data_IF_710066926637
#
_entry.id   IF_710066926637
#
_cell.length_a   1.000
_cell.length_b   1.000
_cell.length_c   1.000
_cell.angle_alpha   90.00
_cell.angle_beta   90.00
_cell.angle_gamma   90.00
#
_symmetry.space_group_name_H-M   'P 1'
#
loop_
_entity.id
_entity.type
_entity.pdbx_description
1 polymer ?
#
# COMPACT_ATOMS: atom_id res chain seq x y z
N UNK A 1 -45.35 30.96 -0.51
CA UNK A 1 -44.34 31.18 -0.02
C UNK A 1 -43.29 31.30 -0.55
N UNK A 2 -42.32 32.24 -0.52
CA UNK A 2 -41.38 32.56 -1.12
C UNK A 2 -40.30 31.60 -0.91
N UNK A 3 -39.72 31.26 -1.58
CA UNK A 3 -38.74 29.38 -1.08
C UNK A 3 -37.57 30.81 -0.63
N UNK A 4 -37.24 29.94 0.59
CA UNK A 4 -36.36 30.88 1.12
C UNK A 4 -34.63 30.62 0.92
N UNK A 5 -33.96 31.90 0.63
CA UNK A 5 -33.16 32.03 -0.30
C UNK A 5 -31.89 31.21 0.48
N UNK A 6 -31.68 30.32 -0.51
CA UNK A 6 -30.78 29.00 -0.20
C UNK A 6 -29.59 29.39 0.77
N UNK A 7 -29.21 28.78 1.76
CA UNK A 7 -27.63 29.55 2.81
C UNK A 7 -26.66 29.47 1.62
N UNK A 8 -26.25 30.38 1.96
CA UNK A 8 -24.57 30.83 0.94
C UNK A 8 -23.78 29.24 1.32
N UNK A 9 -23.39 28.52 0.40
CA UNK A 9 -22.41 27.29 0.27
C UNK A 9 -21.39 27.15 1.83
N UNK A 10 -21.80 26.07 2.89
CA UNK A 10 -20.93 25.96 4.30
C UNK A 10 -19.65 25.94 3.54
N UNK A 11 -18.19 26.20 4.43
CA UNK A 11 -17.08 26.20 3.99
C UNK A 11 -16.72 24.93 4.49
N UNK A 12 -17.12 24.10 4.95
CA UNK A 12 -17.20 22.61 4.77
C UNK A 12 -17.40 21.63 3.22
N UNK A 13 -19.03 22.48 2.49
CA UNK A 13 -19.03 22.12 1.41
C UNK A 13 -18.25 22.54 0.41
N UNK A 14 -17.67 24.08 0.35
CA UNK A 14 -16.58 24.14 -0.68
C UNK A 14 -15.26 23.22 -0.22
N UNK A 15 -14.47 23.39 0.94
CA UNK A 15 -13.50 22.64 1.02
C UNK A 15 -13.96 21.15 0.86
N UNK A 16 -14.42 20.45 0.26
CA UNK A 16 -15.30 19.08 0.45
C UNK A 16 -15.39 19.36 -1.60
N UNK A 17 -15.74 20.16 -1.79
CA UNK A 17 -16.07 19.83 -3.23
C UNK A 17 -14.56 20.51 -4.16
N UNK A 18 -13.67 21.43 -3.23
CA UNK A 18 -12.20 22.16 -3.83
C UNK A 18 -11.16 20.67 -3.23
N UNK A 19 -11.56 19.51 -2.87
CA UNK A 19 -11.13 18.25 -2.41
C UNK A 19 -10.50 17.58 -3.09
N UNK A 20 -9.05 17.05 -3.30
CA UNK A 20 -8.24 16.40 -4.42
C UNK A 20 -9.06 15.20 -4.85
N UNK A 21 -9.85 14.40 -4.33
CA UNK A 21 -10.64 13.36 -4.00
C UNK A 21 -11.41 13.17 -5.46
N UNK A 22 -10.72 12.40 -6.28
CA UNK A 22 -11.59 11.88 -7.61
C UNK A 22 -12.26 10.53 -7.44
N UNK A 23 -12.07 10.14 -6.52
CA UNK A 23 -13.17 8.59 -6.40
C UNK A 23 -13.56 8.42 -5.13
N UNK A 24 -14.69 7.52 -4.86
CA UNK A 24 -15.04 7.15 -3.72
C UNK A 24 -15.21 5.51 -3.22
N UNK A 25 -15.56 5.45 -2.22
CA UNK A 25 -15.53 3.84 -1.87
C UNK A 25 -16.94 3.76 -1.46
N UNK A 26 -17.34 2.84 -2.32
CA UNK A 26 -18.88 2.58 -1.65
C UNK A 26 -18.72 1.12 -1.11
N UNK A 27 -18.98 1.04 0.39
CA UNK A 27 -19.28 -0.50 1.35
C UNK A 27 -20.84 -0.97 1.14
N UNK A 28 -20.66 -2.21 1.64
CA UNK A 28 -22.03 -2.46 1.46
C UNK A 28 -21.81 -3.78 2.75
N UNK A 29 -22.82 -4.15 2.82
CA UNK A 29 -23.08 -5.48 3.83
C UNK A 29 -24.06 -6.55 3.89
N UNK A 30 -24.31 -7.74 4.28
CA UNK A 30 -25.68 -8.31 3.96
C UNK A 30 -25.25 -9.92 4.74
N UNK A 31 -26.40 -10.03 5.02
CA UNK A 31 -26.57 -11.54 6.09
C UNK A 31 -26.41 -12.66 5.00
N UNK A 32 -26.79 -12.48 4.08
CA UNK A 32 -26.99 -13.66 2.72
C UNK A 32 -26.11 -13.19 0.91
N UNK A 33 -25.28 -14.25 0.36
CA UNK A 33 -25.30 -13.52 -0.70
C UNK A 33 -26.39 -12.91 -1.30
N UNK A 34 -27.74 -13.73 -1.53
CA UNK A 34 -28.80 -13.39 -1.79
C UNK A 34 -29.12 -11.67 -1.51
N UNK A 35 -29.21 -11.51 -0.41
CA UNK A 35 -29.10 -10.28 0.05
C UNK A 35 -28.37 -9.33 -0.41
N UNK A 36 -27.10 -9.83 -0.13
CA UNK A 36 -26.51 -8.53 -0.85
C UNK A 36 -26.43 -8.23 -2.31
N UNK A 37 -26.73 -9.40 -2.79
CA UNK A 37 -27.23 -9.35 -4.26
C UNK A 37 -28.50 -7.92 -4.41
N UNK A 38 -29.47 -8.05 -3.93
CA UNK A 38 -30.24 -7.57 -3.94
C UNK A 38 -30.49 -5.66 -3.47
N UNK A 39 -29.24 -5.52 -2.38
CA UNK A 39 -28.78 -4.37 -2.21
C UNK A 39 -28.06 -3.80 -3.61
N UNK A 40 -26.96 -4.81 -3.61
CA UNK A 40 -26.21 -4.11 -5.06
C UNK A 40 -27.03 -3.65 -5.86
N UNK A 41 -28.04 -3.98 -6.10
CA UNK A 41 -28.71 -4.14 -7.42
C UNK A 41 -29.30 -2.90 -7.18
N UNK A 42 -30.34 -2.59 -5.94
CA UNK A 42 -30.64 -1.62 -5.60
C UNK A 42 -29.91 -0.12 -5.39
N UNK A 43 -28.73 -0.18 -4.83
CA UNK A 43 -27.51 0.82 -4.89
C UNK A 43 -27.38 1.17 -6.36
N UNK A 44 -26.82 0.27 -7.21
CA UNK A 44 -26.52 0.41 -8.61
C UNK A 44 -27.80 1.08 -9.41
N UNK A 45 -29.30 0.71 -9.42
CA UNK A 45 -30.29 1.31 -9.98
C UNK A 45 -30.44 3.19 -9.31
N UNK A 46 -29.74 3.19 -7.78
CA UNK A 46 -29.82 4.81 -7.27
C UNK A 46 -28.46 5.37 -8.15
N UNK A 47 -27.19 4.74 -8.04
CA UNK A 47 -26.43 5.48 -8.46
C UNK A 47 -26.26 5.98 -9.98
N UNK A 48 -27.42 5.22 -10.66
CA UNK A 48 -27.59 5.50 -12.19
C UNK A 48 -28.02 6.89 -12.51
N UNK A 49 -28.86 7.60 -11.02
CA UNK A 49 -29.67 9.01 -10.69
C UNK A 49 -28.73 9.70 -10.18
N UNK A 50 -27.85 9.43 -9.71
CA UNK A 50 -26.86 10.15 -8.38
C UNK A 50 -25.94 11.73 -9.27
N UNK A 51 -25.56 12.64 -9.35
CA UNK A 51 -24.56 13.20 -9.80
C UNK A 51 -23.34 13.27 -8.76
N UNK A 52 -22.49 13.85 -9.46
CA UNK A 52 -20.94 13.73 -9.11
C UNK A 52 -20.93 14.39 -7.93
N UNK A 53 -21.80 15.12 -7.60
CA UNK A 53 -21.88 15.56 -6.18
C UNK A 53 -22.23 15.05 -5.37
N UNK A 54 -23.03 13.89 -5.59
CA UNK A 54 -23.92 13.55 -4.58
C UNK A 54 -23.08 11.83 -4.30
N UNK A 55 -21.95 11.80 -5.15
CA UNK A 55 -21.50 10.29 -5.39
C UNK A 55 -20.76 10.03 -3.35
N UNK A 56 -20.30 11.52 -3.07
CA UNK A 56 -19.40 10.80 -1.62
C UNK A 56 -20.25 11.08 -0.51
N UNK A 57 -21.48 11.99 -0.59
CA UNK A 57 -22.98 11.53 0.31
C UNK A 57 -23.24 9.96 -0.22
N UNK A 58 -23.34 9.41 -1.27
CA UNK A 58 -23.75 8.06 -1.23
C UNK A 58 -22.76 6.94 -0.73
N UNK A 59 -21.45 7.10 -0.63
CA UNK A 59 -20.31 6.46 0.03
C UNK A 59 -20.29 6.61 1.57
N UNK A 60 -20.69 7.74 1.82
CA UNK A 60 -20.65 8.00 3.34
C UNK A 60 -21.69 7.71 4.14
N UNK A 61 -23.24 7.51 3.25
CA UNK A 61 -24.21 7.10 3.73
C UNK A 61 -24.42 5.38 3.79
N UNK A 62 -23.89 5.17 3.07
CA UNK A 62 -23.21 3.00 2.81
C UNK A 62 -22.47 2.83 3.38
N UNK A 63 -21.64 3.60 4.48
CA UNK A 63 -20.73 3.75 5.25
C UNK A 63 -21.35 3.58 6.29
N UNK A 64 -22.50 4.24 6.87
CA UNK A 64 -23.10 4.09 7.81
C UNK A 64 -23.93 3.44 7.96
N UNK A 65 -24.11 2.59 6.83
CA UNK A 65 -25.59 1.98 7.12
C UNK A 65 -24.83 0.15 7.24
N UNK A 66 -23.35 0.16 7.12
CA UNK A 66 -22.72 -1.24 7.86
C UNK A 66 -23.49 -1.81 9.27
N UNK A 67 -23.51 -2.76 9.19
CA UNK A 67 -24.03 -3.48 10.20
C UNK A 67 -23.01 -4.72 10.79
N UNK A 68 -21.67 -4.31 9.69
CA UNK A 68 -20.78 -5.94 10.26
C UNK A 68 -21.02 -7.35 9.59
N UNK A 69 -22.03 -6.65 8.99
CA UNK A 69 -22.58 -8.47 8.22
C UNK A 69 -21.65 -9.37 7.56
N UNK A 70 -21.94 -10.30 7.23
CA UNK A 70 -20.89 -11.41 7.07
C UNK A 70 -20.07 -11.30 5.57
N UNK A 71 -21.32 -11.12 4.70
CA UNK A 71 -21.23 -10.84 2.98
C UNK A 71 -20.87 -9.54 3.12
N UNK A 72 -19.34 -9.35 2.03
CA UNK A 72 -18.91 -7.80 1.96
C UNK A 72 -18.63 -7.29 0.62
N UNK A 73 -19.55 -6.44 0.33
CA UNK A 73 -18.49 -5.96 -1.35
C UNK A 73 -18.15 -4.59 -1.30
N UNK A 74 -17.46 -4.12 -1.50
CA UNK A 74 -16.40 -2.96 -1.65
C UNK A 74 -15.94 -2.13 -3.64
N UNK A 75 -16.57 -1.27 -2.92
CA UNK A 75 -16.32 -0.65 -4.97
C UNK A 75 -15.65 0.73 -4.73
N UNK A 76 -14.34 0.61 -5.41
CA UNK A 76 -13.34 2.58 -6.07
C UNK A 76 -15.11 2.53 -7.14
N UNK A 77 -15.07 3.77 -7.13
CA UNK A 77 -15.80 4.34 -8.14
C UNK A 77 -15.36 5.88 -8.29
N UNK A 78 -15.20 6.11 -9.63
CA UNK A 78 -14.86 7.55 -9.98
C UNK A 78 -15.66 8.34 -10.84
N UNK A 79 -17.05 7.93 -10.93
CA UNK A 79 -18.33 8.34 -11.81
C UNK A 79 -19.60 7.47 -11.23
N UNK A 80 -20.87 8.18 -11.20
CA UNK A 80 -21.96 7.64 -11.00
C UNK A 80 -22.18 6.13 -12.48
N UNK A 81 -21.81 6.35 -13.21
CA UNK A 81 -21.44 5.30 -14.40
C UNK A 81 -20.83 4.09 -13.96
N UNK A 82 -19.71 4.58 -13.58
CA UNK A 82 -18.47 3.54 -13.38
C UNK A 82 -19.17 2.72 -11.96
N UNK A 83 -19.70 3.65 -10.99
CA UNK A 83 -20.39 3.12 -9.80
C UNK A 83 -21.65 2.07 -10.23
N UNK A 84 -22.55 2.89 -10.75
CA UNK A 84 -23.33 1.43 -11.27
C UNK A 84 -22.97 0.03 -12.02
N UNK A 85 -22.26 0.52 -13.40
CA UNK A 85 -21.30 -0.66 -13.86
C UNK A 85 -20.91 -1.83 -13.27
N UNK A 86 -19.91 -1.19 -12.38
CA UNK A 86 -18.82 -2.33 -11.08
C UNK A 86 -20.70 -2.67 -9.80
N UNK A 87 -21.07 -2.13 -9.16
CA UNK A 87 -22.21 -2.80 -8.54
C UNK A 87 -23.29 -3.52 -9.32
N UNK A 88 -23.31 -3.64 -10.62
CA UNK A 88 -24.41 -4.33 -11.26
C UNK A 88 -23.35 -5.53 -11.71
N UNK A 89 -21.58 -6.11 -12.15
CA UNK A 89 -21.01 -6.58 -12.13
C UNK A 89 -20.70 -7.28 -10.44
N UNK A 90 -20.66 -6.83 -9.77
CA UNK A 90 -20.69 -7.63 -8.17
C UNK A 90 -21.94 -8.31 -7.77
N UNK A 91 -23.27 -7.79 -8.32
CA UNK A 91 -24.64 -8.39 -7.73
C UNK A 91 -24.50 -9.82 -8.81
N UNK A 92 -24.00 -9.55 -10.55
CA UNK A 92 -23.72 -10.81 -11.31
C UNK A 92 -22.79 -11.76 -10.30
N UNK A 93 -21.77 -11.68 -10.30
CA UNK A 93 -20.80 -12.34 -9.15
C UNK A 93 -21.11 -13.06 -7.76
N UNK A 94 -21.93 -12.44 -7.37
CA UNK A 94 -22.50 -13.59 -5.96
C UNK A 94 -23.55 -14.31 -6.43
N UNK A 95 -24.00 -14.31 -7.82
CA UNK A 95 -24.40 -16.12 -7.93
C UNK A 95 -23.30 -17.11 -8.26
N UNK A 96 -22.24 -16.49 -8.70
CA UNK A 96 -21.00 -17.75 -9.35
C UNK A 96 -20.02 -18.09 -7.73
N UNK A 97 -20.13 -17.65 -6.56
CA UNK A 97 -19.30 -17.54 -5.31
C UNK A 97 -19.52 -18.88 -4.66
N UNK A 98 -19.85 -20.03 -5.41
CA UNK A 98 -20.38 -20.80 -4.63
C UNK A 98 -18.61 -21.76 -3.86
N UNK A 99 -17.29 -20.76 -3.67
CA UNK A 99 -16.69 -21.74 -3.65
C UNK A 99 -15.16 -20.39 -2.92
N UNK A 100 -15.00 -19.71 -3.57
CA UNK A 100 -14.03 -18.62 -3.05
C UNK A 100 -14.07 -17.40 -2.01
N UNK A 101 -13.48 -17.31 -0.93
CA UNK A 101 -13.58 -16.69 0.26
C UNK A 101 -13.36 -15.13 0.47
N UNK A 102 -13.06 -14.73 -1.23
CA UNK A 102 -12.47 -13.54 -1.75
C UNK A 102 -12.44 -14.04 -3.25
N UNK A 103 -13.17 -12.80 -3.79
CA UNK A 103 -12.90 -12.37 -4.90
C UNK A 103 -12.50 -10.46 -5.26
N UNK A 104 -11.66 -10.54 -5.74
CA UNK A 104 -10.53 -8.85 -6.03
C UNK A 104 -11.08 -8.52 -8.10
N UNK A 105 -11.51 -8.10 -7.91
CA UNK A 105 -10.91 -7.21 -9.83
C UNK A 105 -9.77 -7.78 -10.29
N UNK A 106 -8.98 -7.77 -11.35
CA UNK A 106 -7.76 -7.73 -11.80
C UNK A 106 -7.49 -5.96 -12.04
N UNK A 107 -8.07 -5.16 -11.63
CA UNK A 107 -7.74 -3.92 -11.70
C UNK A 107 -7.89 -3.00 -9.89
N UNK A 108 -8.04 -4.28 -8.56
CA UNK A 108 -7.93 -3.98 -8.08
C UNK A 108 -9.27 -2.98 -6.81
N UNK A 109 -10.43 -2.44 -7.93
CA UNK A 109 -11.26 -1.46 -7.78
C UNK A 109 -12.40 -2.26 -7.18
N UNK A 110 -12.94 -3.28 -6.83
CA UNK A 110 -13.87 -4.45 -6.64
C UNK A 110 -13.26 -5.28 -5.55
N UNK A 111 -14.03 -5.42 -4.59
CA UNK A 111 -13.91 -6.61 -3.83
C UNK A 111 -15.48 -7.26 -3.30
N UNK A 112 -15.26 -8.69 -2.94
CA UNK A 112 -16.14 -9.69 -2.63
C UNK A 112 -15.97 -10.13 -2.09
N UNK A 113 -16.54 -10.74 -0.55
CA UNK A 113 -15.90 -11.99 0.37
C UNK A 113 -17.22 -12.12 1.36
N UNK A 114 -16.41 -12.82 2.06
CA UNK A 114 -17.20 -13.70 2.93
C UNK A 114 -16.16 -13.18 4.38
N UNK A 115 -17.07 -12.63 5.36
CA UNK A 115 -16.09 -12.49 6.62
C UNK A 115 -16.29 -13.80 7.65
N UNK A 116 -15.37 -14.49 8.12
CA UNK A 116 -15.54 -15.70 9.00
C UNK A 116 -15.09 -15.78 10.41
N UNK A 117 -13.81 -14.52 10.26
CA UNK A 117 -13.38 -14.62 11.65
C UNK A 117 -12.71 -13.54 11.43
N UNK A 118 -12.22 -12.72 12.61
CA UNK A 118 -11.47 -11.35 12.95
C UNK A 118 -9.88 -11.68 11.80
N UNK A 119 -9.63 -10.77 10.92
CA UNK A 119 -8.14 -10.79 10.01
C UNK A 119 -7.36 -10.20 10.94
N UNK A 120 -6.17 -10.87 10.78
CA UNK A 120 -4.90 -10.45 11.47
C UNK A 120 -4.13 -9.30 10.41
N UNK A 121 -3.37 -8.34 10.41
CA UNK A 121 -3.25 -7.52 9.76
C UNK A 121 -1.56 -7.88 10.14
N UNK A 122 -0.61 -7.97 9.60
CA UNK A 122 0.54 -7.62 9.29
C UNK A 122 1.03 -6.73 8.62
N UNK A 123 1.71 -5.85 8.94
CA UNK A 123 2.89 -5.08 8.57
C UNK A 123 3.82 -5.19 7.50
N UNK A 124 4.04 -4.86 6.31
CA UNK A 124 5.43 -5.14 6.04
C UNK A 124 6.57 -4.06 5.21
N UNK A 125 7.16 -3.60 5.75
CA UNK A 125 8.05 -2.28 5.59
C UNK A 125 9.33 -2.27 4.74
N UNK A 126 9.21 -2.26 3.38
CA UNK A 126 10.58 -2.05 2.50
C UNK A 126 11.86 -2.28 2.69
N UNK A 127 12.60 -2.81 2.24
CA UNK A 127 13.99 -2.13 2.41
C UNK A 127 14.39 -0.82 1.18
N UNK A 128 15.81 -1.01 1.25
CA UNK A 128 16.20 -0.24 -0.48
C UNK A 128 16.05 -0.65 -1.29
N UNK A 129 15.33 0.51 -2.25
CA UNK A 129 15.20 0.26 -3.66
C UNK A 129 13.69 0.64 -3.85
N UNK A 130 12.64 1.19 -2.99
CA UNK A 130 11.60 1.39 -3.08
C UNK A 130 11.33 2.89 -3.05
N UNK A 131 10.83 2.92 -4.18
CA UNK A 131 10.12 4.41 -4.69
C UNK A 131 11.09 5.14 -5.25
N UNK A 132 11.01 6.17 -5.82
CA UNK A 132 12.00 7.36 -5.90
C UNK A 132 11.79 8.80 -5.82
N UNK A 133 10.05 9.12 -5.50
CA UNK A 133 9.83 10.37 -4.90
C UNK A 133 10.13 10.98 -3.56
N UNK A 134 10.02 11.85 -3.46
CA UNK A 134 10.27 12.42 -2.50
C UNK A 134 9.27 13.43 -1.69
N UNK A 135 8.28 13.93 -2.66
CA UNK A 135 6.99 14.63 -2.52
C UNK A 135 5.93 13.95 -1.87
N UNK A 136 5.97 12.69 -1.47
CA UNK A 136 4.67 12.21 -1.33
C UNK A 136 3.48 11.87 -1.74
N UNK A 137 3.62 12.03 -3.20
CA UNK A 137 2.88 11.51 -4.27
C UNK A 137 0.98 12.40 -3.85
N UNK A 138 0.01 10.91 -4.49
CA UNK A 138 -0.81 10.85 -4.17
C UNK A 138 -1.43 11.02 -2.43
N UNK A 139 -0.66 10.63 -1.78
CA UNK A 139 -0.57 10.24 -0.11
C UNK A 139 -0.85 11.65 0.33
N UNK A 140 0.23 12.40 0.14
CA UNK A 140 0.74 13.74 0.73
C UNK A 140 -0.26 14.58 -0.15
N UNK A 141 -1.06 14.45 -1.11
CA UNK A 141 -1.83 15.40 -1.61
C UNK A 141 -3.40 14.78 -0.96
N UNK A 142 -3.33 13.88 -0.84
CA UNK A 142 -4.70 13.26 0.08
C UNK A 142 -4.91 13.53 1.21
N UNK A 143 -3.62 13.36 2.36
CA UNK A 143 -3.86 13.32 3.58
C UNK A 143 -2.92 14.56 4.34
N UNK A 144 -3.21 15.01 5.34
CA UNK A 144 -2.69 16.06 5.45
C UNK A 144 -0.87 15.36 6.84
N UNK A 145 -1.95 14.32 7.45
CA UNK A 145 -0.58 13.47 8.40
C UNK A 145 0.07 12.97 7.35
N UNK A 146 0.28 12.49 6.10
CA UNK A 146 1.27 11.99 5.46
C UNK A 146 2.09 13.63 4.79
N UNK A 147 1.93 14.39 4.77
CA UNK A 147 2.11 15.94 4.21
C UNK A 147 3.07 16.54 4.91
N UNK A 148 2.79 16.32 6.29
CA UNK A 148 3.30 16.74 7.52
C UNK A 148 4.58 15.78 7.80
N UNK A 149 4.27 14.59 7.88
CA UNK A 149 5.69 13.38 7.93
C UNK A 149 6.90 14.35 7.00
N UNK A 150 6.29 14.31 5.50
CA UNK A 150 7.45 15.08 4.48
C UNK A 150 8.07 16.33 4.59
N UNK A 151 7.31 17.22 4.91
CA UNK A 151 7.57 18.46 5.53
C UNK A 151 8.80 18.67 6.71
N UNK A 152 8.15 17.45 7.46
CA UNK A 152 9.39 17.54 8.72
C UNK A 152 10.64 16.82 8.50
N UNK A 153 10.66 15.79 7.43
CA UNK A 153 11.59 14.95 6.74
C UNK A 153 12.77 16.01 6.35
N UNK A 154 12.47 16.92 5.44
CA UNK A 154 13.09 17.61 5.06
C UNK A 154 14.20 17.15 4.29
N UNK A 155 13.51 16.50 3.23
CA UNK A 155 14.19 15.61 2.33
C UNK A 155 14.81 16.26 1.07
N UNK A 156 16.19 16.08 0.62
CA UNK A 156 16.36 16.34 -0.69
C UNK A 156 15.69 16.50 -1.87
N UNK A 157 15.51 17.59 -2.48
CA UNK A 157 15.06 17.27 -3.79
C UNK A 157 15.34 17.53 -5.29
N UNK A 158 16.73 17.32 -5.44
CA UNK A 158 17.86 17.10 -6.27
C UNK A 158 18.77 16.62 -6.43
N UNK A 159 19.14 15.95 -6.76
CA UNK A 159 20.55 15.02 -6.70
C UNK A 159 20.10 12.87 -7.33
N UNK A 160 21.60 12.77 -7.06
CA UNK A 160 21.02 11.04 -6.89
C UNK A 160 19.86 10.66 -6.12
N UNK A 161 18.85 10.58 -6.26
CA UNK A 161 17.38 9.94 -5.33
C UNK A 161 17.56 8.51 -5.26
N UNK A 162 18.65 7.93 -6.06
CA UNK A 162 18.88 6.45 -5.92
C UNK A 162 20.24 6.18 -4.62
N UNK A 163 20.93 7.26 -4.98
CA UNK A 163 21.96 7.55 -3.61
C UNK A 163 21.72 6.82 -2.68
N UNK A 164 22.56 6.02 -1.75
CA UNK A 164 21.98 4.89 -0.15
C UNK A 164 21.59 5.90 0.67
N UNK A 165 22.49 7.38 0.99
CA UNK A 165 22.25 7.84 1.99
C UNK A 165 21.21 9.10 1.26
N UNK A 166 20.66 9.39 0.32
CA UNK A 166 19.17 10.07 -0.27
C UNK A 166 18.49 8.66 0.08
N UNK A 167 18.63 7.81 -0.21
CA UNK A 167 17.38 6.47 -0.53
C UNK A 167 17.00 6.28 0.72
N UNK A 168 17.59 5.90 1.36
CA UNK A 168 17.17 5.86 3.17
C UNK A 168 16.17 6.33 3.80
N UNK A 169 16.70 7.64 4.47
CA UNK A 169 15.84 8.20 4.95
C UNK A 169 14.22 8.66 4.27
N UNK A 170 14.48 8.71 2.82
CA UNK A 170 12.99 9.17 1.98
C UNK A 170 12.33 7.56 2.17
N UNK A 171 13.09 6.45 1.83
CA UNK A 171 11.81 5.55 2.07
C UNK A 171 11.55 5.40 3.30
N UNK A 172 12.20 5.73 4.46
CA UNK A 172 11.66 5.48 5.76
C UNK A 172 10.28 6.68 6.14
N UNK A 173 10.79 7.90 5.37
CA UNK A 173 9.94 8.78 5.57
C UNK A 173 8.66 8.22 4.48
N UNK A 174 8.46 7.61 3.66
CA UNK A 174 7.46 7.15 2.95
C UNK A 174 6.65 6.15 3.86
N UNK A 175 7.28 5.17 5.07
CA UNK A 175 6.95 4.39 5.51
C UNK A 175 6.04 4.57 6.17
N UNK A 176 6.56 6.06 7.66
CA UNK A 176 5.88 6.59 8.44
C UNK A 176 4.79 7.21 7.52
N UNK A 177 4.92 8.11 6.74
CA UNK A 177 3.85 8.95 6.12
C UNK A 177 2.37 7.73 5.81
N UNK A 178 2.65 6.54 4.97
CA UNK A 178 1.76 5.38 4.79
C UNK A 178 0.99 5.01 6.60
N UNK A 179 2.15 5.05 7.61
CA UNK A 179 1.16 4.21 8.66
C UNK A 179 0.40 5.53 9.29
N UNK A 180 1.19 7.02 8.86
CA UNK A 180 0.38 7.67 9.56
C UNK A 180 -1.13 7.57 8.92
N UNK A 181 -1.54 7.50 7.51
CA UNK A 181 -2.42 7.55 6.57
C UNK A 181 -3.46 5.63 7.26
N UNK A 182 -2.40 4.82 7.42
CA UNK A 182 -3.10 3.64 8.54
C UNK A 182 -4.18 4.37 9.16
N UNK A 183 -3.25 4.83 10.07
CA UNK A 183 -3.55 5.48 11.58
C UNK A 183 -4.67 6.23 11.47
N UNK A 184 -4.25 7.32 10.63
CA UNK A 184 -6.17 8.12 10.15
C UNK A 184 -7.40 7.11 9.94
N UNK A 185 -7.45 5.90 8.90
CA UNK A 185 -8.26 4.76 8.21
C UNK A 185 -8.75 4.53 9.79
N UNK A 186 -7.96 3.98 10.78
CA UNK A 186 -7.80 3.04 11.76
C UNK A 186 -8.15 1.84 11.65
N UNK A 187 -6.45 1.35 10.86
CA UNK A 187 -6.31 0.23 10.51
C UNK A 187 -5.10 -0.08 11.07
N UNK A 188 -5.37 -1.20 11.80
CA UNK A 188 -4.30 -1.55 13.10
C UNK A 188 -3.42 -2.65 12.30
N UNK A 189 -2.23 -3.46 13.51
CA UNK A 189 -1.75 -4.30 12.47
C UNK A 189 -1.42 -5.26 14.07
N UNK A 190 -1.29 -6.51 13.72
CA UNK A 190 -0.82 -7.33 15.01
C UNK A 190 0.85 -7.44 15.07
N UNK A 191 1.04 -7.57 13.88
CA UNK A 191 2.44 -7.63 13.66
C UNK A 191 3.64 -6.76 12.48
N UNK A 192 4.50 -6.31 12.29
CA UNK A 192 5.34 -5.74 11.65
C UNK A 192 6.52 -6.51 11.56
N UNK A 193 7.02 -7.02 10.36
CA UNK A 193 8.26 -7.12 9.65
C UNK A 193 9.16 -6.21 8.42
N UNK A 194 10.35 -6.00 9.15
CA UNK A 194 10.85 -5.09 8.05
C UNK A 194 11.99 -5.54 7.40
N UNK A 195 11.98 -5.13 5.99
CA UNK A 195 13.39 -6.03 4.99
C UNK A 195 14.29 -4.81 5.02
N UNK A 196 15.48 -5.11 5.89
CA UNK A 196 16.65 -4.65 5.97
C UNK A 196 16.62 -3.62 6.91
N UNK A 197 16.40 -2.03 5.78
CA UNK A 197 15.89 -0.30 6.25
C UNK A 197 15.06 -0.66 6.67
N UNK A 198 13.75 -1.31 6.38
CA UNK A 198 12.58 -1.44 6.85
C UNK A 198 12.55 -2.01 8.49
N UNK A 199 13.52 -2.68 8.80
CA UNK A 199 13.32 -3.08 10.40
C UNK A 199 13.20 -1.57 11.26
N UNK A 200 13.72 -0.45 10.44
CA UNK A 200 13.79 0.85 11.61
C UNK A 200 12.07 1.38 11.32
N UNK A 201 11.44 1.29 10.45
CA UNK A 201 11.01 1.57 10.39
C UNK A 201 9.70 0.41 11.10
N UNK A 202 9.60 -0.51 11.46
CA UNK A 202 9.12 -1.44 12.15
C UNK A 202 9.25 -1.71 13.46
N UNK A 203 10.65 -1.07 13.69
CA UNK A 203 10.63 -0.50 15.26
C UNK A 203 10.19 0.45 15.77
N UNK A 204 10.30 1.50 14.80
CA UNK A 204 9.31 2.62 14.88
C UNK A 204 7.95 2.24 15.05
N UNK A 205 6.97 1.31 14.57
CA UNK A 205 5.71 0.98 14.41
C UNK A 205 5.64 0.56 16.02
N UNK A 206 5.92 -0.47 16.48
CA UNK A 206 6.51 -1.09 17.57
C UNK A 206 6.72 -0.05 18.99
N UNK A 207 6.83 1.55 18.55
CA UNK A 207 7.11 1.99 19.75
C UNK A 207 8.65 2.21 20.08
N UNK A 208 9.06 1.62 19.67
CA UNK A 208 11.09 1.43 20.18
C UNK A 208 11.71 3.16 19.61
N UNK A 209 11.42 3.28 18.39
CA UNK A 209 11.77 4.23 17.95
C UNK A 209 11.30 5.80 17.84
N UNK A 210 11.12 6.62 18.34
CA UNK A 210 10.31 7.92 17.87
C UNK A 210 10.86 8.39 16.63
N UNK A 211 9.64 9.14 16.30
CA UNK A 211 10.20 9.92 14.39
C UNK A 211 11.15 10.52 13.85
N UNK A 212 12.28 10.74 15.64
CA UNK A 212 13.05 11.77 15.25
C UNK A 212 14.16 10.86 15.28
N UNK A 213 14.30 9.90 16.01
CA UNK A 213 15.32 9.05 16.48
C UNK A 213 15.41 7.68 15.26
N UNK A 214 14.21 7.79 14.33
CA UNK A 214 14.37 7.11 13.13
C UNK A 214 14.55 7.43 11.61
N UNK A 215 14.49 8.84 11.90
CA UNK A 215 15.20 9.52 10.68
C UNK A 215 16.44 9.76 10.43
N UNK A 216 16.59 9.88 11.82
CA UNK A 216 18.19 10.39 11.96
C UNK A 216 19.13 8.72 11.77
N UNK A 217 18.86 7.37 12.26
CA UNK A 217 19.25 6.37 12.60
C UNK A 217 19.36 5.75 10.56
N UNK A 218 18.05 6.25 10.37
CA UNK A 218 18.41 6.38 8.65
C UNK A 218 19.36 7.01 7.88
N UNK A 219 19.56 8.25 8.18
CA UNK A 219 20.31 9.17 7.86
C UNK A 219 21.83 8.47 8.25
N UNK A 220 22.19 8.17 9.31
CA UNK A 220 23.41 8.34 9.62
C UNK A 220 23.67 6.81 9.05
N UNK A 221 23.12 5.51 8.98
CA UNK A 221 23.29 4.19 8.27
C UNK A 221 23.15 4.75 6.94
N UNK A 222 22.80 5.35 6.32
CA UNK A 222 22.73 5.84 4.86
C UNK A 222 24.05 6.68 4.37
N UNK A 223 24.35 6.91 5.07
CA UNK A 223 25.58 7.88 5.02
C UNK A 223 26.84 7.10 5.06
N UNK A 224 26.89 6.47 6.58
CA UNK A 224 27.96 5.38 6.71
C UNK A 224 28.30 4.34 5.65
N UNK A 225 26.71 3.71 5.51
CA UNK A 225 27.08 2.73 3.63
C UNK A 225 27.37 3.90 2.83
N UNK A 226 27.16 4.44 2.47
CA UNK A 226 27.79 5.44 0.91
C UNK A 226 29.44 5.70 1.14
N UNK A 227 29.57 6.14 2.50
CA UNK A 227 31.34 6.06 2.79
C UNK A 227 32.19 4.77 2.87
N UNK A 228 31.52 4.11 3.61
CA UNK A 228 32.70 3.20 4.04
C UNK A 228 31.99 1.75 3.48
N UNK A 229 31.29 1.27 2.49
CA UNK A 229 30.88 0.50 1.67
C UNK A 229 31.99 0.20 0.78
N UNK A 230 32.86 -0.95 0.67
CA UNK A 230 34.07 -1.65 0.12
C UNK A 230 33.08 -1.83 -1.51
N UNK A 231 33.99 -1.83 -2.55
CA UNK A 231 32.87 -1.55 -3.70
C UNK A 231 32.69 -2.84 -3.89
N UNK A 232 31.42 -3.53 -4.39
CA UNK A 232 30.70 -4.33 -4.25
C UNK A 232 29.33 -4.38 -4.74
N UNK A 233 28.72 -5.26 -5.34
CA UNK A 233 27.49 -5.31 -5.83
C UNK A 233 26.28 -6.59 -5.51
N UNK A 234 24.91 -6.62 -6.10
CA UNK A 234 24.33 -7.87 -5.21
C UNK A 234 23.93 -7.96 -6.24
N UNK A 235 23.41 -9.65 -6.41
CA UNK A 235 22.73 -10.12 -7.38
C UNK A 235 21.67 -11.10 -7.08
N UNK A 236 20.03 -10.98 -7.37
CA UNK A 236 19.50 -11.67 -7.33
C UNK A 236 18.97 -13.02 -8.32
N UNK A 237 19.09 -14.37 -7.21
CA UNK A 237 19.19 -15.79 -8.17
C UNK A 237 17.86 -15.53 -8.04
N UNK A 238 16.91 -16.57 -8.91
CA UNK A 238 15.62 -17.28 -9.17
C UNK A 238 16.31 -18.74 -8.40
N UNK A 239 16.75 -18.86 -6.99
CA UNK A 239 17.15 -20.31 -6.94
C UNK A 239 17.11 -20.38 -5.31
N UNK A 240 17.22 -21.52 -4.73
CA UNK A 240 16.78 -21.84 -3.08
C UNK A 240 18.36 -21.41 -2.63
N UNK A 241 18.28 -21.08 -1.31
CA UNK A 241 19.67 -20.90 -0.47
C UNK A 241 20.44 -22.05 -0.99
N UNK A 242 20.03 -23.22 -0.90
CA UNK A 242 20.77 -24.10 -0.70
C UNK A 242 21.81 -24.51 -2.04
N UNK A 243 20.94 -24.08 -3.33
CA UNK A 243 21.66 -23.91 -4.94
C UNK A 243 22.43 -22.61 -4.75
N UNK A 244 22.33 -21.42 -4.18
CA UNK A 244 23.01 -20.33 -4.38
C UNK A 244 24.30 -20.58 -3.15
N UNK A 245 23.71 -21.60 -2.25
CA UNK A 245 25.27 -21.55 -1.52
C UNK A 245 26.15 -22.54 -2.11
N UNK A 246 25.91 -23.59 -3.00
CA UNK A 246 26.82 -23.94 -4.25
C UNK A 246 27.41 -22.74 -5.00
N UNK A 247 26.42 -22.48 -5.49
CA UNK A 247 26.65 -21.06 -6.75
C UNK A 247 28.13 -20.49 -5.82
N UNK A 248 27.78 -20.12 -4.78
CA UNK A 248 29.08 -19.36 -4.52
C UNK A 248 30.37 -19.63 -3.50
N UNK A 249 30.23 -20.65 -4.01
CA UNK A 249 30.86 -21.87 -3.03
C UNK A 249 32.68 -21.21 -3.66
N UNK A 250 33.65 -20.96 -2.73
CA UNK A 250 35.16 -20.67 -2.72
C UNK A 250 35.00 -19.33 -3.61
N UNK A 251 34.06 -18.48 -3.44
CA UNK A 251 34.16 -16.65 -3.69
C UNK A 251 34.25 -16.00 -2.75
N UNK A 252 34.61 -14.79 -2.29
CA UNK A 252 34.47 -14.34 -1.34
C UNK A 252 32.75 -13.10 -1.49
N UNK A 253 32.19 -14.29 -1.47
CA UNK A 253 30.42 -14.01 -1.36
C UNK A 253 29.45 -14.50 -0.82
N UNK A 254 28.69 -13.76 -0.02
CA UNK A 254 27.68 -14.21 1.05
C UNK A 254 26.60 -14.09 0.11
N UNK A 255 25.47 -15.37 1.14
CA UNK A 255 24.24 -14.36 0.98
C UNK A 255 23.54 -13.43 1.79
N UNK A 256 22.50 -12.57 1.25
CA UNK A 256 22.62 -11.49 2.04
C UNK A 256 20.92 -11.36 2.07
N UNK A 257 20.36 -11.81 1.27
CA UNK A 257 18.31 -12.04 2.02
C UNK A 257 18.24 -13.68 1.89
N UNK A 258 17.42 -14.06 1.90
CA UNK A 258 16.02 -14.79 2.19
C UNK A 258 14.82 -14.47 1.39
N UNK A 259 14.68 -14.00 0.42
CA UNK A 259 13.59 -13.64 0.26
C UNK A 259 12.18 -13.87 -0.29
N UNK A 260 12.49 -15.57 -0.58
CA UNK A 260 11.66 -16.60 -0.62
C UNK A 260 12.06 -18.25 -0.56
N UNK A 261 11.29 -18.87 -1.00
CA UNK A 261 11.97 -20.40 -0.99
C UNK A 261 12.80 -20.69 -2.65
N UNK A 262 12.66 -19.72 -3.28
CA UNK A 262 13.32 -19.69 -4.63
C UNK A 262 13.92 -18.27 -5.34
N UNK A 263 13.76 -17.63 -3.94
CA UNK A 263 14.46 -15.96 -4.40
C UNK A 263 15.20 -16.35 -3.34
N UNK A 264 16.88 -16.11 -3.78
CA UNK A 264 18.13 -15.48 -2.35
C UNK A 264 18.58 -14.64 -3.49
N UNK A 265 19.40 -13.31 -2.82
CA UNK A 265 20.42 -12.60 -2.79
C UNK A 265 21.60 -12.68 -2.40
N UNK A 266 22.80 -12.77 -2.89
CA UNK A 266 23.92 -12.45 -2.69
C UNK A 266 24.66 -11.22 -2.74
N UNK A 267 25.66 -11.25 -2.35
CA UNK A 267 26.66 -9.99 -2.13
C UNK A 267 27.62 -10.44 -2.15
N UNK A 268 28.90 -9.39 -2.96
CA UNK A 268 30.06 -9.46 -2.52
C UNK A 268 30.94 -8.76 -3.71
N UNK A 269 32.30 -8.73 -3.60
CA UNK A 269 32.98 -8.01 -4.72
C UNK A 269 32.45 -8.53 -6.65
N UNK A 270 32.50 -7.61 -7.18
CA UNK A 270 31.98 -7.12 -8.55
C UNK A 270 32.26 -8.16 -9.51
N UNK A 271 32.93 -8.70 -9.48
CA UNK A 271 34.23 -10.09 -10.21
C UNK A 271 33.85 -11.33 -9.94
N UNK A 272 33.36 -10.89 -8.62
CA UNK A 272 32.73 -12.65 -7.62
C UNK A 272 31.50 -12.40 -8.30
N UNK A 273 30.66 -11.54 -8.21
CA UNK A 273 29.28 -11.59 -8.28
C UNK A 273 29.04 -11.80 -9.59
N UNK A 274 30.10 -11.29 -11.15
CA UNK A 274 29.74 -11.81 -12.40
C UNK A 274 29.98 -13.02 -12.59
N UNK A 275 31.19 -13.74 -11.45
CA UNK A 275 31.37 -15.44 -11.62
C UNK A 275 30.33 -16.22 -11.22
N UNK A 276 29.54 -15.34 -10.30
CA UNK A 276 28.23 -16.08 -9.78
C UNK A 276 27.42 -16.37 -10.66
N UNK A 277 26.99 -15.01 -11.58
CA UNK A 277 25.98 -14.96 -12.34
C UNK A 277 26.02 -16.07 -13.70
N UNK A 278 27.53 -15.86 -13.75
CA UNK A 278 28.17 -17.54 -14.82
C UNK A 278 27.22 -18.94 -14.63
N UNK A 279 28.08 -19.29 -13.55
CA UNK A 279 27.35 -20.02 -12.81
C UNK A 279 26.05 -20.48 -12.61
N UNK A 280 25.14 -19.61 -12.31
CA UNK A 280 24.20 -19.75 -12.45
C UNK A 280 23.31 -19.60 -13.84
N UNK A 281 23.91 -19.02 -14.88
CA UNK A 281 23.10 -19.10 -16.19
C UNK A 281 23.59 -20.70 -16.63
N UNK A 282 24.96 -21.22 -16.23
CA UNK A 282 24.98 -22.51 -16.71
C UNK A 282 24.23 -23.85 -15.75
N UNK A 283 23.57 -23.17 -14.75
CA UNK A 283 23.03 -24.32 -14.11
C UNK A 283 21.27 -24.24 -14.29
N UNK A 284 21.19 -23.29 -14.97
CA UNK A 284 19.58 -23.05 -15.33
C UNK A 284 19.44 -22.37 -14.45
N UNK A 285 19.85 -21.57 -13.59
CA UNK A 285 19.12 -20.16 -12.85
C UNK A 285 18.46 -18.63 -13.66
#
# INVERSE_FOLDING_TARGET
>A
AVPAKRPAVSRRATTLANSLQDAELLLLDAESPQALKERLTRVADFAAQVSYAQLGDLAATLQRELRELPHRAAVVVTSPEDAELRLRRLADATDTDAGSPITLSPDGRTFLGRATEEARIGFLFPGQGSGTSTGGGALARRFTEAAEVYTRAKLPTTGDMVATDVAQPRIVTGSTAALRVLDALGIEADVAVGHSLGELSALHWAGALDSTTLLEAARVRGAAMAEHSASGTMASLATTPEQAGALIEALPVVISGYNGPRQTVVAGPVDAIATVAERAGQAGV
#
